data_IF_934942975713
#
_entry.id   IF_934942975713
#
_cell.length_a   1.000
_cell.length_b   1.000
_cell.length_c   1.000
_cell.angle_alpha   90.00
_cell.angle_beta   90.00
_cell.angle_gamma   90.00
#
_symmetry.space_group_name_H-M   'P 1'
#
loop_
_entity.id
_entity.type
_entity.pdbx_description
1 polymer ?
#
# COMPACT_ATOMS: atom_id res chain seq x y z
N UNK A 1 -26.62 17.74 2.85
CA UNK A 1 -25.49 17.39 3.57
C UNK A 1 -24.93 16.20 3.10
N UNK A 2 -25.07 14.87 3.28
CA UNK A 2 -24.70 13.88 2.85
C UNK A 2 -23.83 13.88 2.00
N UNK A 3 -24.30 14.81 0.42
CA UNK A 3 -23.97 14.27 -0.97
C UNK A 3 -22.42 15.28 -0.78
N UNK A 4 -21.99 16.27 0.20
CA UNK A 4 -21.07 16.76 0.18
C UNK A 4 -19.91 15.57 0.04
N UNK A 5 -19.68 14.64 0.89
CA UNK A 5 -18.34 13.84 0.83
C UNK A 5 -17.99 13.15 -0.49
N UNK A 6 -19.60 13.06 -1.48
CA UNK A 6 -19.13 12.34 -2.50
C UNK A 6 -18.33 13.02 -3.57
N UNK A 7 -18.22 14.71 -2.92
CA UNK A 7 -17.67 15.07 -3.97
C UNK A 7 -16.33 15.99 -4.02
N UNK A 8 -15.78 15.19 -2.88
CA UNK A 8 -14.22 15.69 -2.58
C UNK A 8 -13.52 15.02 -3.91
N UNK A 9 -12.55 15.57 -4.24
CA UNK A 9 -11.42 15.27 -5.02
C UNK A 9 -10.70 13.82 -4.61
N UNK A 10 -10.32 12.91 -5.84
CA UNK A 10 -9.80 11.82 -5.23
C UNK A 10 -8.40 12.06 -4.54
N UNK A 11 -7.91 13.05 -4.72
CA UNK A 11 -6.72 13.19 -3.54
C UNK A 11 -7.00 13.79 -2.28
N UNK A 12 -8.18 14.40 -1.58
CA UNK A 12 -9.09 14.54 -0.36
C UNK A 12 -9.33 13.36 -0.14
N UNK A 13 -9.24 12.43 -0.99
CA UNK A 13 -9.94 11.51 -0.20
C UNK A 13 -9.11 10.67 0.05
N UNK A 14 -7.63 10.48 0.04
CA UNK A 14 -6.75 9.71 -0.25
C UNK A 14 -5.69 10.10 1.19
N UNK A 15 -6.09 11.63 1.12
CA UNK A 15 -5.05 12.09 2.73
C UNK A 15 -5.57 11.43 4.19
N UNK A 16 -6.68 11.53 4.13
CA UNK A 16 -7.33 10.78 5.33
C UNK A 16 -7.04 9.64 5.54
N UNK A 17 -6.98 8.46 4.34
CA UNK A 17 -6.60 7.27 4.66
C UNK A 17 -4.89 6.92 4.62
N UNK A 18 -4.36 7.96 3.62
CA UNK A 18 -2.73 7.69 4.43
C UNK A 18 -2.29 8.16 5.23
N UNK A 19 -3.04 9.06 6.25
CA UNK A 19 -2.34 9.61 7.11
C UNK A 19 -2.98 8.11 8.56
N UNK A 20 -4.06 7.31 8.46
CA UNK A 20 -4.13 6.22 9.14
C UNK A 20 -3.26 5.48 8.83
N UNK A 21 -2.73 4.89 7.49
CA UNK A 21 -1.96 4.11 7.21
C UNK A 21 -0.84 4.37 7.95
N UNK A 22 -0.27 5.98 7.82
CA UNK A 22 1.18 5.90 8.71
C UNK A 22 1.02 5.97 9.66
N UNK A 23 0.17 6.49 10.47
CA UNK A 23 -0.07 6.22 11.90
C UNK A 23 0.37 4.76 12.45
N UNK A 24 -0.57 4.09 11.98
CA UNK A 24 -0.59 2.56 12.08
C UNK A 24 1.01 1.80 12.23
N UNK A 25 1.50 2.51 11.07
CA UNK A 25 2.80 2.13 10.74
C UNK A 25 3.49 2.26 11.64
N UNK A 26 3.49 3.83 12.01
CA UNK A 26 4.38 4.61 13.21
C UNK A 26 3.83 3.53 14.59
N UNK A 27 2.94 3.08 14.81
CA UNK A 27 2.79 2.40 16.29
C UNK A 27 3.40 1.04 15.96
N UNK A 28 3.13 0.76 14.80
CA UNK A 28 4.49 -0.73 15.09
C UNK A 28 5.86 -0.97 14.63
N UNK A 29 5.74 0.63 14.79
CA UNK A 29 7.76 1.11 14.61
C UNK A 29 7.91 0.21 13.09
N UNK A 30 7.09 0.51 12.17
CA UNK A 30 7.82 0.06 10.47
C UNK A 30 8.65 1.19 10.28
N UNK A 31 9.72 -0.09 9.64
CA UNK A 31 10.65 1.13 9.00
C UNK A 31 10.91 1.95 7.86
N UNK A 32 11.82 2.48 7.59
CA UNK A 32 11.81 3.22 6.36
C UNK A 32 10.35 3.02 5.23
N UNK A 33 9.71 3.55 6.19
CA UNK A 33 8.52 4.06 5.05
C UNK A 33 8.60 5.10 4.11
N UNK A 34 7.65 4.70 2.87
CA UNK A 34 7.79 5.76 1.59
C UNK A 34 6.38 6.18 1.81
N UNK A 35 6.03 7.07 1.44
CA UNK A 35 4.79 7.37 0.89
C UNK A 35 4.62 7.62 -0.46
N UNK A 36 4.55 6.98 -2.00
CA UNK A 36 4.74 7.46 -3.45
C UNK A 36 3.29 7.90 -3.68
N UNK A 37 2.86 8.96 -4.04
CA UNK A 37 2.01 9.44 -5.17
C UNK A 37 1.96 9.22 -6.38
N UNK A 38 1.39 7.80 -6.87
CA UNK A 38 1.43 7.27 -7.94
C UNK A 38 -0.11 7.70 -9.33
N UNK A 39 -0.63 8.63 -8.51
CA UNK A 39 -1.61 8.68 -9.89
C UNK A 39 -1.30 8.99 -11.18
N UNK A 40 -0.37 9.72 -11.81
CA UNK A 40 0.35 9.91 -13.11
C UNK A 40 0.38 8.60 -13.50
N UNK A 41 0.70 7.37 -12.63
CA UNK A 41 1.58 6.49 -13.18
C UNK A 41 0.78 5.23 -13.19
N UNK A 42 -0.20 5.23 -12.83
CA UNK A 42 -1.10 3.95 -12.73
C UNK A 42 -2.81 4.25 -12.28
N UNK A 43 -3.49 3.93 -12.53
CA UNK A 43 -5.24 3.84 -12.92
C UNK A 43 -5.50 3.28 -11.32
N UNK A 44 -4.93 2.17 -11.16
CA UNK A 44 -5.10 1.44 -9.86
C UNK A 44 -5.17 1.69 -8.94
N UNK A 45 -4.66 2.61 -7.89
CA UNK A 45 -4.05 3.33 -6.64
C UNK A 45 -3.46 4.68 -6.84
N UNK A 46 -4.34 5.67 -6.00
CA UNK A 46 -3.54 6.95 -5.99
C UNK A 46 -2.42 6.91 -5.30
N UNK A 47 -2.20 5.93 -4.42
CA UNK A 47 -1.03 6.05 -3.37
C UNK A 47 -0.49 4.90 -3.07
N UNK A 48 0.60 4.76 -3.08
CA UNK A 48 1.42 3.19 -2.64
C UNK A 48 2.50 3.62 -1.57
N UNK A 49 2.13 3.07 -0.35
CA UNK A 49 2.93 3.22 0.93
C UNK A 49 3.78 1.74 1.23
N UNK A 50 5.19 2.20 1.25
CA UNK A 50 5.59 0.52 1.24
C UNK A 50 6.97 1.05 2.27
N UNK A 51 6.39 0.28 3.33
CA UNK A 51 7.68 -0.02 4.55
C UNK A 51 7.91 -1.47 4.81
N UNK A 52 9.17 -1.79 6.05
CA UNK A 52 9.71 -2.61 6.00
C UNK A 52 9.16 -3.09 7.78
N UNK A 53 9.32 -4.33 8.07
CA UNK A 53 9.79 -4.99 9.10
C UNK A 53 10.76 -5.79 9.69
N UNK A 54 11.15 -6.41 10.62
CA UNK A 54 12.31 -6.41 10.69
C UNK A 54 12.42 -8.03 10.71
N UNK A 55 11.50 -8.79 10.95
CA UNK A 55 10.88 -10.21 10.32
C UNK A 55 9.90 -10.30 10.18
N UNK A 56 9.72 -11.97 9.87
CA UNK A 56 8.19 -12.10 9.18
C UNK A 56 7.10 -11.65 10.02
N UNK A 57 7.26 -12.02 11.32
CA UNK A 57 6.35 -12.11 12.20
C UNK A 57 5.81 -10.40 11.81
N UNK A 58 7.01 -9.85 12.08
CA UNK A 58 6.79 -8.15 12.49
C UNK A 58 6.15 -7.64 11.14
N UNK A 59 6.38 -7.73 9.69
CA UNK A 59 5.43 -7.58 8.96
C UNK A 59 3.98 -8.11 8.95
N UNK A 60 3.74 -9.41 9.42
CA UNK A 60 2.21 -9.58 9.59
C UNK A 60 1.56 -8.76 10.34
N UNK A 61 2.45 -8.44 11.57
CA UNK A 61 2.14 -7.51 12.87
C UNK A 61 1.61 -6.15 11.86
N UNK A 62 2.18 -5.56 11.52
CA UNK A 62 2.58 -4.15 10.78
C UNK A 62 1.17 -4.25 9.82
N UNK A 63 1.12 -5.60 9.44
CA UNK A 63 -0.27 -5.43 8.47
C UNK A 63 -1.22 -5.29 9.12
N UNK A 64 -1.24 -6.12 9.77
CA UNK A 64 -2.81 -6.82 10.58
C UNK A 64 -2.97 -4.96 11.18
N UNK A 65 -1.94 -4.45 11.86
CA UNK A 65 -2.40 -3.23 12.66
C UNK A 65 -2.96 -2.57 11.43
N UNK A 66 -2.47 -2.13 10.25
CA UNK A 66 -3.52 -1.59 9.31
C UNK A 66 -4.52 -1.76 8.65
N UNK A 67 -4.56 -2.83 8.96
CA UNK A 67 -6.36 -3.51 8.59
C UNK A 67 -6.89 -3.56 9.80
N UNK A 68 -6.50 -3.37 11.01
CA UNK A 68 -7.76 -3.06 12.36
C UNK A 68 -7.84 -1.40 12.06
N UNK A 69 -7.15 -0.96 11.88
CA UNK A 69 -7.11 0.76 12.20
C UNK A 69 -8.32 1.01 10.75
N UNK A 70 -7.95 0.90 9.50
CA UNK A 70 -8.91 0.92 8.74
C UNK A 70 -10.17 0.51 9.01
N UNK A 71 -10.54 -0.40 9.49
CA UNK A 71 -12.01 -0.89 10.10
C UNK A 71 -12.28 -0.12 11.20
N UNK A 72 -11.51 0.52 11.99
CA UNK A 72 -11.86 0.81 13.64
C UNK A 72 -12.68 2.04 12.82
N UNK A 73 -12.24 2.97 11.68
CA UNK A 73 -12.63 3.71 11.04
C UNK A 73 -13.44 3.53 10.00
N UNK A 74 -14.27 2.24 9.86
CA UNK A 74 -15.79 2.30 9.36
C UNK A 74 -15.25 2.05 7.46
N UNK A 75 -13.94 1.41 7.36
CA UNK A 75 -13.31 0.98 6.19
C UNK A 75 -13.00 -0.03 5.62
N UNK A 76 -13.64 -0.72 4.82
CA UNK A 76 -13.62 -2.51 4.65
C UNK A 76 -12.10 -2.57 3.29
N UNK A 77 -10.80 -2.70 4.25
CA UNK A 77 -10.03 -3.04 3.08
C UNK A 77 -10.38 -4.35 2.01
N UNK A 78 -10.41 -4.48 0.78
CA UNK A 78 -10.69 -4.67 -0.23
C UNK A 78 -9.72 -6.39 -0.47
N UNK A 79 -8.62 -6.38 0.06
CA UNK A 79 -7.91 -7.60 0.71
C UNK A 79 -6.61 -7.28 1.01
N UNK A 80 -5.82 -8.73 1.63
CA UNK A 80 -4.31 -9.15 2.24
C UNK A 80 -4.21 -10.34 1.30
N UNK A 81 -2.46 -9.85 1.06
CA UNK A 81 -2.34 -10.96 0.51
C UNK A 81 -0.54 -10.88 0.78
N UNK A 82 0.22 -12.64 0.97
CA UNK A 82 1.27 -12.59 1.18
C UNK A 82 1.03 -12.85 2.65
N UNK A 83 0.47 -12.52 3.46
CA UNK A 83 -0.01 -12.54 4.88
C UNK A 83 1.22 -14.37 5.27
N UNK A 84 0.77 -15.11 4.73
CA UNK A 84 1.47 -16.53 5.49
C UNK A 84 2.36 -16.19 5.23
N UNK A 85 3.28 -15.77 3.94
CA UNK A 85 5.12 -16.34 4.56
C UNK A 85 5.63 -14.97 5.27
N UNK A 86 5.34 -13.89 5.54
CA UNK A 86 5.28 -12.25 6.06
C UNK A 86 6.57 -12.11 5.27
N UNK A 87 6.74 -12.11 4.31
CA UNK A 87 8.05 -11.82 3.42
C UNK A 87 8.04 -10.19 2.80
N UNK A 88 6.49 -10.20 2.17
CA UNK A 88 5.96 -9.34 1.81
C UNK A 88 4.61 -9.64 1.58
N UNK A 89 3.73 -8.60 2.82
CA UNK A 89 2.19 -8.56 2.20
C UNK A 89 1.84 -6.99 2.26
N UNK A 90 0.76 -7.59 1.39
CA UNK A 90 -0.04 -6.37 0.19
C UNK A 90 -1.25 -6.48 1.12
N UNK A 91 -1.48 -4.88 1.64
CA UNK A 91 -3.05 -4.61 1.99
C UNK A 91 -3.31 -3.43 0.99
N UNK A 92 -4.89 -4.04 0.29
CA UNK A 92 -5.50 -3.20 -0.30
C UNK A 92 -6.85 -2.76 0.41
N UNK A 93 -5.89 -0.93 0.46
CA UNK A 93 -7.33 -0.27 0.39
C UNK A 93 -7.85 0.34 -0.33
N UNK A 94 -8.16 0.17 -1.31
CA UNK A 94 -8.59 0.91 -2.32
C UNK A 94 -7.62 1.97 -3.28
N UNK A 95 -7.74 3.18 -2.72
CA UNK A 95 -7.20 4.56 -3.08
C UNK A 95 -5.57 3.97 -2.54
N UNK A 96 -5.37 3.27 -1.32
CA UNK A 96 -3.34 3.10 -0.75
C UNK A 96 -4.00 1.67 -1.28
N UNK A 97 -2.50 1.47 -1.51
CA UNK A 97 -2.20 0.12 -1.18
C UNK A 97 -0.85 0.20 -0.70
N UNK A 98 -0.38 -0.85 0.27
CA UNK A 98 0.44 -0.69 1.51
C UNK A 98 1.03 -2.21 0.81
N UNK A 99 2.42 -2.01 0.76
CA UNK A 99 3.53 -3.13 0.88
C UNK A 99 4.37 -3.22 1.93
N UNK A 100 3.80 -3.68 2.30
CA UNK A 100 4.87 -4.38 3.95
C UNK A 100 5.60 -5.31 3.67
N UNK A 101 6.86 -5.19 3.61
CA UNK A 101 8.26 -6.13 3.32
C UNK A 101 9.52 -6.05 4.51
N UNK A 102 10.18 -7.04 4.22
CA UNK A 102 11.60 -7.17 5.14
C UNK A 102 12.27 -6.56 4.03
N UNK A 103 13.48 -6.16 4.43
CA UNK A 103 14.32 -5.31 4.12
C UNK A 103 15.34 -6.02 2.77
N UNK A 104 15.43 -7.16 2.56
CA UNK A 104 15.74 -7.95 1.71
C UNK A 104 15.31 -7.87 0.68
N UNK A 105 13.33 -8.37 0.89
CA UNK A 105 12.89 -8.52 -0.39
C UNK A 105 12.91 -7.08 -0.96
N UNK A 106 12.89 -5.99 0.22
CA UNK A 106 12.58 -4.53 -0.66
C UNK A 106 13.60 -4.09 -1.39
N UNK A 107 14.75 -4.49 -1.29
CA UNK A 107 15.62 -4.37 -2.01
C UNK A 107 15.97 -5.44 -2.81
N UNK A 108 16.00 -6.18 -3.15
CA UNK A 108 15.92 -6.82 -4.17
C UNK A 108 14.97 -6.80 -5.64
N UNK A 109 13.64 -6.22 -4.80
CA UNK A 109 12.88 -5.94 -6.03
C UNK A 109 12.93 -4.76 -6.51
N UNK A 110 13.31 -3.76 -5.45
CA UNK A 110 13.47 -2.21 -6.01
C UNK A 110 12.19 -1.49 -6.28
N UNK A 111 11.30 -1.61 -5.31
CA UNK A 111 9.95 -1.58 -5.77
C UNK A 111 10.01 -0.01 -6.11
N UNK A 112 9.70 0.44 -5.24
CA UNK A 112 10.12 2.18 -4.33
C UNK A 112 10.59 2.76 -5.75
N UNK A 113 12.14 2.31 -6.30
CA UNK A 113 12.33 2.75 -7.79
C UNK A 113 12.24 2.96 -8.60
N UNK A 114 10.81 1.90 -9.03
CA UNK A 114 10.01 1.94 -10.40
C UNK A 114 8.62 3.19 -10.25
N UNK A 115 8.13 3.94 -8.97
CA UNK A 115 7.42 5.03 -9.35
C UNK A 115 8.45 6.04 -8.86
N UNK A 116 9.72 6.10 -8.63
CA UNK A 116 10.29 7.51 -8.09
C UNK A 116 11.47 7.88 -9.58
N UNK A 117 11.00 7.04 -10.53
CA UNK A 117 11.64 7.23 -12.52
C UNK A 117 11.33 8.02 -12.79
N UNK A 118 9.72 8.16 -12.55
CA UNK A 118 8.34 8.76 -13.67
C UNK A 118 8.13 7.51 -14.53
N UNK A 119 7.31 8.17 -15.14
CA UNK A 119 6.24 7.15 -15.88
C UNK A 119 6.76 5.79 -16.54
N UNK A 120 7.64 6.63 -17.43
CA UNK A 120 8.27 5.67 -18.35
C UNK A 120 8.90 4.87 -17.75
N UNK A 121 10.14 5.14 -17.06
CA UNK A 121 10.72 4.04 -16.06
C UNK A 121 9.95 3.12 -15.46
N UNK A 122 8.89 3.79 -14.68
CA UNK A 122 7.99 2.33 -14.05
C UNK A 122 7.71 1.99 -15.16
N UNK A 123 6.91 2.19 -16.13
CA UNK A 123 6.20 0.87 -17.63
C UNK A 123 7.18 0.11 -17.55
N UNK A 124 8.26 0.41 -17.85
CA UNK A 124 9.58 -0.33 -18.87
C UNK A 124 9.80 -1.72 -17.46
N UNK A 125 9.82 -1.15 -16.29
CA UNK A 125 10.69 -1.78 -14.87
C UNK A 125 9.98 -2.31 -14.00
N UNK A 126 8.28 -1.83 -14.18
CA UNK A 126 7.71 -2.91 -13.03
C UNK A 126 8.31 -4.26 -13.21
N UNK A 127 8.25 -4.47 -11.78
CA UNK A 127 8.32 -6.43 -11.96
C UNK A 127 6.62 -7.02 -12.20
N UNK A 128 7.00 -8.08 -12.81
CA UNK A 128 5.62 -8.42 -13.22
C UNK A 128 4.75 -9.30 -11.56
N UNK A 129 5.81 -9.59 -10.78
CA UNK A 129 4.77 -9.84 -9.24
C UNK A 129 3.91 -8.53 -8.83
N UNK A 130 4.08 -7.39 -9.08
CA UNK A 130 3.95 -6.44 -8.59
C UNK A 130 2.56 -5.95 -9.22
N UNK A 131 2.93 -6.30 -10.46
CA UNK A 131 1.71 -6.13 -11.51
C UNK A 131 0.64 -7.09 -11.15
N UNK A 132 1.44 -8.19 -10.97
CA UNK A 132 0.35 -8.87 -11.17
C UNK A 132 -0.67 -9.36 -9.65
N UNK A 133 -0.22 -9.11 -8.31
CA UNK A 133 -0.51 -8.76 -7.03
C UNK A 133 -1.75 -7.69 -7.34
N UNK A 134 -1.42 -6.40 -7.68
CA UNK A 134 -2.06 -5.43 -7.64
C UNK A 134 -3.54 -6.16 -8.85
N UNK A 135 -3.62 -6.86 -10.13
CA UNK A 135 -4.77 -6.95 -10.56
C UNK A 135 -4.90 -8.02 -10.35
N UNK A 136 -4.55 -8.61 -9.49
CA UNK A 136 -5.32 -9.92 -8.74
C UNK A 136 -6.17 -9.22 -7.80
N UNK A 137 -5.86 -8.21 -7.13
CA UNK A 137 -6.96 -7.39 -5.79
C UNK A 137 -7.75 -7.27 -6.71
N UNK A 138 -7.62 -6.57 -8.09
CA UNK A 138 -8.72 -5.65 -8.84
C UNK A 138 -9.69 -6.99 -9.19
N UNK A 139 -9.33 -8.25 -9.37
CA UNK A 139 -9.67 -9.25 -10.25
C UNK A 139 -10.66 -10.03 -9.45
N UNK A 140 -10.50 -10.21 -8.20
CA UNK A 140 -10.77 -11.27 -7.43
C UNK A 140 -11.96 -10.84 -6.69
N UNK A 141 -12.35 -10.17 -6.87
CA UNK A 141 -13.44 -9.38 -6.16
C UNK A 141 -15.09 -9.99 -6.93
#
# INVERSE_FOLDING_TARGET
MITRKRLRPPEERALPLQNLVTAALDDMKAVNVRVLDVRGLTDIVDTMVIASGNSDRHVRSIAERVVEKARAAGLRPLGTEGARDGEWVLVDLQDVLVHVMLPRVREFYGLEHLWDGGPAQAAVAAPAVTRAAVRRRRISR
#
